data_IF_960500624648
#
_entry.id   IF_960500624648
#
_cell.length_a   1.000
_cell.length_b   1.000
_cell.length_c   1.000
_cell.angle_alpha   90.00
_cell.angle_beta   90.00
_cell.angle_gamma   90.00
#
_symmetry.space_group_name_H-M   'P 1'
#
loop_
_entity.id
_entity.type
_entity.pdbx_description
1 polymer ?
#
# COMPACT_ATOMS: atom_id res chain seq x y z
N UNK A 1 8.62 23.93 -0.49
CA UNK A 1 8.84 23.15 -1.53
C UNK A 1 8.81 21.79 -1.44
N UNK A 2 7.72 20.83 -1.56
CA UNK A 2 8.02 19.12 -1.57
C UNK A 2 8.78 19.34 -2.55
N UNK A 3 9.66 18.07 -2.34
CA UNK A 3 10.77 16.74 -2.81
C UNK A 3 9.51 16.25 -4.02
N UNK A 4 10.27 15.99 -5.25
CA UNK A 4 9.07 15.53 -6.02
C UNK A 4 9.12 14.32 -5.90
N UNK A 5 10.41 13.81 -5.76
CA UNK A 5 10.66 11.87 -4.88
C UNK A 5 9.47 11.94 -3.64
N UNK A 6 8.68 12.71 -2.83
CA UNK A 6 7.55 12.54 -2.05
C UNK A 6 6.20 12.23 -2.56
N UNK A 7 6.09 12.60 -4.04
CA UNK A 7 4.90 12.48 -4.84
C UNK A 7 4.82 11.33 -5.82
N UNK A 8 5.87 10.05 -5.45
CA UNK A 8 5.59 9.01 -6.50
C UNK A 8 6.86 9.26 -7.97
N UNK A 9 7.16 10.20 -7.93
CA UNK A 9 8.01 9.83 -8.87
C UNK A 9 9.77 9.29 -8.98
N UNK A 10 9.51 8.70 -9.78
CA UNK A 10 11.23 7.06 -9.56
C UNK A 10 11.67 7.72 -10.86
N UNK A 11 12.58 8.08 -10.58
CA UNK A 11 14.10 7.89 -11.14
C UNK A 11 15.30 6.85 -11.09
N UNK A 12 15.29 5.73 -11.71
CA UNK A 12 16.53 4.70 -12.14
C UNK A 12 17.11 4.45 -12.87
N UNK A 13 18.20 4.01 -13.20
CA UNK A 13 18.75 3.72 -14.15
C UNK A 13 18.44 2.25 -14.59
N UNK A 14 17.90 2.37 -15.84
CA UNK A 14 17.46 1.46 -17.19
C UNK A 14 16.18 0.85 -16.32
N UNK A 15 15.07 1.67 -16.26
CA UNK A 15 13.91 1.43 -15.69
C UNK A 15 13.29 3.09 -16.08
N UNK A 16 11.82 2.82 -16.44
CA UNK A 16 11.17 3.61 -16.99
C UNK A 16 11.44 4.85 -15.83
N UNK A 17 11.24 6.32 -16.56
CA UNK A 17 11.00 7.50 -15.39
C UNK A 17 9.70 7.84 -15.62
N UNK A 18 9.37 8.11 -14.07
CA UNK A 18 7.70 8.81 -14.15
C UNK A 18 7.36 8.94 -12.86
N UNK A 19 5.98 9.07 -12.64
CA UNK A 19 5.16 8.78 -11.81
C UNK A 19 4.53 7.90 -11.58
N UNK A 20 4.90 6.74 -10.12
CA UNK A 20 4.37 5.44 -10.25
C UNK A 20 3.79 5.54 -8.71
N UNK A 21 2.71 4.25 -8.62
CA UNK A 21 2.20 4.54 -7.21
C UNK A 21 1.65 2.66 -7.11
N UNK A 22 2.01 2.36 -5.63
CA UNK A 22 1.24 1.15 -5.95
C UNK A 22 0.20 1.06 -4.58
N UNK A 23 -0.30 -0.40 -5.23
CA UNK A 23 -1.36 -0.78 -4.17
C UNK A 23 -1.21 -1.59 -3.42
N UNK A 24 -1.51 -1.28 -2.52
CA UNK A 24 -0.92 -2.20 -1.26
C UNK A 24 -2.84 -3.09 -0.96
N UNK A 25 -3.17 -3.71 -1.35
CA UNK A 25 -3.92 -5.31 -0.99
C UNK A 25 -4.05 -5.70 0.50
N UNK A 26 -5.01 -5.68 1.09
CA UNK A 26 -5.56 -6.43 1.53
C UNK A 26 -6.77 -7.82 1.16
N UNK A 27 -6.24 -8.97 1.47
CA UNK A 27 -7.52 -9.52 0.96
C UNK A 27 -7.85 -10.74 2.00
N UNK A 28 -8.84 -11.34 2.01
CA UNK A 28 -9.30 -12.40 2.71
C UNK A 28 -8.60 -14.10 1.97
N UNK A 29 -8.26 -14.77 3.14
CA UNK A 29 -7.74 -16.10 2.29
C UNK A 29 -8.72 -17.22 2.45
N UNK A 30 -9.80 -16.96 2.51
CA UNK A 30 -10.87 -18.28 2.72
C UNK A 30 -11.97 -18.05 1.85
N UNK A 31 -12.35 -16.60 1.35
CA UNK A 31 -13.17 -16.48 0.38
C UNK A 31 -12.28 -15.78 -0.47
N UNK A 32 -11.29 -15.21 -0.91
CA UNK A 32 -10.33 -14.66 -2.32
C UNK A 32 -11.33 -13.17 -2.69
N UNK A 33 -11.41 -12.50 -1.40
CA UNK A 33 -11.93 -11.44 -1.52
C UNK A 33 -11.22 -9.86 -0.94
N UNK A 34 -11.47 -9.31 -1.82
CA UNK A 34 -10.46 -8.35 -1.52
C UNK A 34 -11.03 -7.34 -0.54
N UNK A 35 -10.41 -7.17 0.60
CA UNK A 35 -10.52 -6.59 2.32
C UNK A 35 -10.76 -4.89 2.14
N UNK A 36 -9.64 -4.67 1.51
CA UNK A 36 -9.06 -3.33 1.64
C UNK A 36 -7.57 -2.97 -0.08
N UNK A 37 -8.15 -1.79 -0.34
CA UNK A 37 -7.01 -0.95 -1.07
C UNK A 37 -6.65 0.19 -0.50
N UNK A 38 -5.54 0.25 -0.61
CA UNK A 38 -4.42 1.57 0.06
C UNK A 38 -3.54 1.67 -1.27
N UNK A 39 -3.37 3.24 -2.00
CA UNK A 39 -2.79 3.40 -3.04
C UNK A 39 -2.02 4.63 -2.08
N UNK A 40 -0.33 4.28 -2.41
CA UNK A 40 0.62 5.10 -2.40
C UNK A 40 1.25 5.96 -3.60
N UNK A 41 2.44 6.82 -3.27
CA UNK A 41 3.42 7.02 -4.11
C UNK A 41 4.68 5.81 -4.17
N UNK A 42 4.88 5.52 -5.61
CA UNK A 42 5.82 4.50 -5.37
C UNK A 42 7.21 4.19 -4.98
N UNK A 43 7.54 5.22 -3.94
CA UNK A 43 8.38 5.36 -3.12
C UNK A 43 8.40 4.32 -1.84
N UNK A 44 7.01 4.48 -1.55
CA UNK A 44 7.11 3.72 0.02
C UNK A 44 6.99 2.42 -0.44
N UNK A 45 7.60 1.37 0.53
CA UNK A 45 7.81 0.54 0.68
C UNK A 45 6.48 -0.63 1.40
N UNK A 46 6.41 -2.00 0.79
CA UNK A 46 4.85 -2.27 1.56
C UNK A 46 5.04 -2.38 2.76
N UNK A 47 5.75 -2.89 3.16
CA UNK A 47 6.09 -3.18 5.12
C UNK A 47 5.67 -1.75 5.46
N UNK A 48 5.35 -0.41 5.68
CA UNK A 48 5.37 0.52 6.04
C UNK A 48 3.81 0.88 6.15
N UNK A 49 2.72 1.22 5.08
CA UNK A 49 1.14 1.03 5.24
C UNK A 49 0.79 -0.59 6.04
N UNK A 50 1.25 -1.36 6.00
CA UNK A 50 0.81 -2.91 6.30
C UNK A 50 0.46 -2.86 7.63
N UNK A 51 0.93 -2.80 8.51
CA UNK A 51 0.27 -2.74 10.16
C UNK A 51 -0.86 -1.50 10.37
N UNK A 52 -0.45 -0.50 9.74
CA UNK A 52 -1.49 0.58 9.98
C UNK A 52 -3.13 0.21 9.20
N UNK A 53 -2.95 -0.62 8.16
CA UNK A 53 -3.82 -1.24 7.42
C UNK A 53 -4.51 -2.44 7.61
N UNK A 54 -4.35 -2.91 8.90
CA UNK A 54 -4.76 -4.10 9.20
C UNK A 54 -5.08 -3.57 10.46
N UNK A 55 -4.57 -2.54 11.23
CA UNK A 55 -4.89 -1.91 12.23
C UNK A 55 -6.39 -1.10 12.08
N UNK A 56 -6.71 -0.56 11.08
CA UNK A 56 -7.92 0.14 10.40
C UNK A 56 -9.27 -1.35 9.94
N UNK A 57 -8.52 -2.17 9.31
CA UNK A 57 -9.78 -3.41 9.35
C UNK A 57 -10.17 -3.44 10.86
N UNK A 58 -9.27 -4.06 11.56
CA UNK A 58 -9.44 -4.42 12.81
C UNK A 58 -10.42 -3.39 13.31
N UNK A 59 -10.44 -2.02 13.39
CA UNK A 59 -11.14 -0.75 13.94
C UNK A 59 -12.20 -0.80 13.90
N UNK A 60 -12.47 -0.78 11.96
CA UNK A 60 -13.77 -0.78 11.23
C UNK A 60 -14.63 -1.85 11.09
N UNK A 61 -14.16 -2.90 11.07
CA UNK A 61 -14.97 -4.00 10.43
C UNK A 61 -14.93 -5.31 12.00
N UNK A 62 -14.07 -4.77 12.99
CA UNK A 62 -13.89 -6.21 13.53
C UNK A 62 -13.57 -7.30 13.17
N UNK A 63 -12.62 -6.93 12.43
CA UNK A 63 -12.23 -8.43 12.12
C UNK A 63 -11.08 -8.89 12.98
N UNK A 64 -11.25 -10.12 13.22
CA UNK A 64 -9.97 -11.12 13.69
C UNK A 64 -8.72 -11.10 13.07
N UNK A 65 -7.95 -11.16 13.40
CA UNK A 65 -6.52 -11.26 12.94
C UNK A 65 -5.89 -13.04 13.15
N UNK A 66 -6.23 -13.79 12.08
CA UNK A 66 -5.68 -15.41 12.47
C UNK A 66 -4.39 -14.98 11.15
N UNK A 67 -3.49 -15.96 11.51
CA UNK A 67 -1.98 -15.37 11.04
C UNK A 67 -1.82 -17.50 10.31
#
# INVERSE_FOLDING_TARGET
MIPIQKVGYLYRQNKPEGFFYLNHRTTDLKYIIITGVHVTPGNIHDSKPYLNRLDRQVKRFGFLWEQ
#
